data_IF_827937012742
#
_entry.id   IF_827937012742
#
_cell.length_a   1.000
_cell.length_b   1.000
_cell.length_c   1.000
_cell.angle_alpha   90.00
_cell.angle_beta   90.00
_cell.angle_gamma   90.00
#
_symmetry.space_group_name_H-M   'P 1'
#
loop_
_entity.id
_entity.type
_entity.pdbx_description
1 polymer ?
#
# COMPACT_ATOMS: atom_id res chain seq x y z
N UNK A 1 3.12 -8.19 -9.92
CA UNK A 1 4.00 -7.02 -9.27
C UNK A 1 5.27 -6.95 -8.57
N UNK A 2 6.10 -6.12 -8.92
CA UNK A 2 7.50 -6.49 -8.77
C UNK A 2 7.47 -5.53 -7.58
N UNK A 3 8.72 -6.62 -6.93
CA UNK A 3 9.30 -6.07 -5.62
C UNK A 3 10.07 -4.81 -5.13
N UNK A 4 10.17 -4.01 -6.17
CA UNK A 4 10.62 -2.55 -5.86
C UNK A 4 9.23 -1.71 -6.46
N UNK A 5 8.20 -1.80 -6.49
CA UNK A 5 7.10 -1.29 -6.99
C UNK A 5 6.35 -1.76 -5.47
N UNK A 6 6.67 -2.38 -4.73
CA UNK A 6 5.90 -2.72 -3.18
C UNK A 6 6.69 -2.03 -2.62
N UNK A 7 8.20 -1.89 -2.62
CA UNK A 7 8.95 -1.73 -1.64
C UNK A 7 8.60 -0.12 -1.55
N UNK A 8 8.47 0.55 -2.57
CA UNK A 8 8.01 1.96 -3.11
C UNK A 8 6.70 2.45 -2.25
N UNK A 9 6.03 1.37 -2.29
CA UNK A 9 4.48 1.71 -1.44
C UNK A 9 4.52 1.79 0.04
N UNK A 10 5.17 0.57 0.60
CA UNK A 10 5.32 0.47 1.73
C UNK A 10 6.43 1.54 2.39
N UNK A 11 7.48 1.94 1.69
CA UNK A 11 8.13 3.35 2.10
C UNK A 11 7.50 4.36 2.21
N UNK A 12 6.31 4.68 0.94
CA UNK A 12 5.18 5.48 0.90
C UNK A 12 4.26 5.81 2.37
N UNK A 13 3.98 4.63 2.37
CA UNK A 13 3.14 4.13 3.59
C UNK A 13 3.54 4.38 5.33
N UNK A 14 4.93 4.27 5.16
CA UNK A 14 5.62 4.47 6.40
C UNK A 14 5.54 6.26 7.09
N UNK A 15 5.99 6.71 5.70
CA UNK A 15 5.63 8.27 5.67
C UNK A 15 4.02 8.85 6.39
N UNK A 16 2.93 7.88 6.27
CA UNK A 16 1.64 8.72 6.40
C UNK A 16 0.75 6.92 7.18
N UNK A 17 1.91 7.02 8.84
CA UNK A 17 0.99 6.10 9.46
C UNK A 17 0.23 4.93 8.82
N UNK A 18 1.63 4.51 8.24
CA UNK A 18 0.80 2.97 6.95
C UNK A 18 -0.28 2.92 6.13
N UNK A 19 -0.83 4.21 6.00
CA UNK A 19 -1.75 4.34 5.29
C UNK A 19 -1.54 4.93 3.72
N UNK A 20 -2.59 4.24 2.62
CA UNK A 20 -1.80 4.94 1.29
C UNK A 20 -3.06 5.03 0.11
N UNK A 21 -3.06 5.97 -0.46
CA UNK A 21 -4.88 5.83 -1.38
C UNK A 21 -3.66 5.14 -2.29
N UNK A 22 -5.14 4.78 -3.58
CA UNK A 22 -5.30 4.00 -4.98
C UNK A 22 -4.47 5.04 -5.54
N UNK A 23 -4.41 6.70 -5.79
CA UNK A 23 -4.10 7.21 -6.67
C UNK A 23 -2.51 7.47 -6.73
N UNK A 24 -1.94 7.37 -4.95
CA UNK A 24 -0.39 7.16 -4.61
C UNK A 24 0.26 6.37 -5.13
N UNK A 25 -1.33 4.82 -4.87
CA UNK A 25 0.13 3.73 -5.07
C UNK A 25 -0.03 3.66 -6.29
N UNK A 26 -1.05 3.85 -7.59
CA UNK A 26 -0.66 3.85 -8.90
C UNK A 26 0.46 4.99 -9.11
N UNK A 27 1.04 5.85 -8.69
CA UNK A 27 2.16 6.77 -8.46
C UNK A 27 3.10 6.07 -8.36
N UNK A 28 3.20 5.46 -7.53
CA UNK A 28 4.81 4.60 -7.31
C UNK A 28 4.81 3.17 -8.03
N UNK A 29 3.62 2.96 -9.12
CA UNK A 29 3.93 1.63 -9.95
C UNK A 29 3.17 0.72 -9.37
N UNK A 30 2.34 0.67 -8.44
CA UNK A 30 1.01 -0.50 -7.78
C UNK A 30 0.14 0.25 -8.59
N UNK A 31 -0.51 -0.33 -9.73
CA UNK A 31 -2.19 -0.12 -10.30
C UNK A 31 -2.99 -1.28 -9.76
N UNK A 32 -4.04 -0.63 -9.78
CA UNK A 32 -5.08 -1.14 -8.94
C UNK A 32 -5.11 -3.02 -8.89
N UNK A 33 -4.78 -3.58 -10.17
CA UNK A 33 -4.48 -5.34 -10.08
C UNK A 33 -3.77 -5.74 -9.20
N UNK A 34 -2.59 -4.67 -8.90
CA UNK A 34 -1.05 -5.30 -7.96
C UNK A 34 -1.77 -5.12 -6.58
N UNK A 35 -2.64 -3.98 -6.17
CA UNK A 35 -3.77 -3.53 -5.09
C UNK A 35 -4.67 -4.74 -4.85
N UNK A 36 -5.09 -5.46 -5.45
CA UNK A 36 -5.59 -6.47 -5.06
C UNK A 36 -4.85 -7.83 -4.73
N UNK A 37 -4.10 -7.74 -5.50
CA UNK A 37 -3.15 -9.09 -5.30
C UNK A 37 -2.51 -8.98 -3.88
N UNK A 38 -1.78 -7.99 -3.60
CA UNK A 38 -1.80 -7.39 -2.33
C UNK A 38 -3.19 -7.89 -1.18
N UNK A 39 -4.44 -7.58 -1.39
CA UNK A 39 -5.42 -7.78 -0.29
C UNK A 39 -5.08 -9.01 -0.69
N UNK A 40 -5.63 -9.77 -1.07
CA UNK A 40 -5.36 -11.43 -1.11
C UNK A 40 -4.02 -12.06 -0.72
N UNK A 41 -3.08 -11.62 -0.81
CA UNK A 41 -1.64 -11.72 0.29
C UNK A 41 -2.12 -11.33 1.37
N UNK A 42 -3.10 -10.60 1.79
CA UNK A 42 -3.22 -10.10 3.15
C UNK A 42 -2.05 -8.83 3.88
N UNK A 43 -1.54 -8.26 2.85
CA UNK A 43 -0.63 -7.25 2.44
C UNK A 43 -1.20 -5.75 2.96
N UNK A 44 -2.57 -5.73 2.56
CA UNK A 44 -3.01 -4.50 2.58
C UNK A 44 -4.54 -4.80 3.69
N UNK A 45 -4.67 -3.86 3.88
CA UNK A 45 -6.15 -4.04 4.51
C UNK A 45 -6.89 -2.71 4.22
N UNK A 46 -8.19 -2.71 3.90
CA UNK A 46 -9.11 -1.57 3.72
C UNK A 46 -8.97 -0.58 4.47
N UNK A 47 -8.85 0.58 4.82
CA UNK A 47 -8.75 1.57 5.62
C UNK A 47 -10.61 2.27 5.78
N UNK A 48 -10.94 2.83 4.60
CA UNK A 48 -11.72 3.79 4.02
C UNK A 48 -11.67 3.71 2.66
N UNK A 49 -12.51 3.98 1.87
CA UNK A 49 -12.91 4.01 0.47
C UNK A 49 -11.45 4.24 -0.09
N UNK A 50 -10.86 3.92 -1.04
CA UNK A 50 -9.70 4.78 -1.88
C UNK A 50 -8.55 4.81 -0.86
N UNK A 51 -8.56 4.11 0.26
CA UNK A 51 -7.40 4.33 1.29
C UNK A 51 -7.11 2.98 1.90
N UNK A 52 -5.97 2.82 2.25
CA UNK A 52 -5.22 1.48 2.45
C UNK A 52 -4.10 1.18 3.49
N UNK A 53 -4.43 0.31 4.40
CA UNK A 53 -3.39 0.12 5.80
C UNK A 53 -2.23 -0.86 4.88
N UNK A 54 -1.51 -0.84 5.00
CA UNK A 54 -0.45 -1.58 4.64
C UNK A 54 0.39 -2.39 6.02
N UNK A 55 -0.24 -3.72 6.04
CA UNK A 55 -0.22 -4.38 7.15
C UNK A 55 1.52 -4.36 7.46
N UNK A 56 1.76 -5.05 8.54
CA UNK A 56 3.55 -5.44 8.76
C UNK A 56 4.16 -3.73 8.64
N UNK A 57 3.68 -2.31 8.61
CA UNK A 57 4.46 -1.24 8.15
C UNK A 57 4.22 -0.89 10.22
N UNK A 58 5.14 -0.59 10.64
CA UNK A 58 5.66 -0.22 12.07
C UNK A 58 4.73 1.27 12.27
N UNK A 59 3.62 1.29 13.52
CA UNK A 59 3.09 2.73 13.55
C UNK A 59 4.32 3.66 13.56
N UNK A 60 3.85 4.58 12.41
CA UNK A 60 4.77 6.38 13.17
C UNK A 60 4.43 6.62 13.96
N UNK A 61 5.76 7.16 14.42
CA UNK A 61 6.12 7.94 15.59
C UNK A 61 5.49 9.30 14.84
#
# INVERSE_FOLDING_TARGET
MRPEHWAAVTMLAAEQWGLVSTPQAEAVGCPPRSLERAFSLQLLERFRRGVHLVRGTPPSP
#
